data_IF_770312931249
#
_entry.id   IF_770312931249
#
_cell.length_a   1.000
_cell.length_b   1.000
_cell.length_c   1.000
_cell.angle_alpha   90.00
_cell.angle_beta   90.00
_cell.angle_gamma   90.00
#
_symmetry.space_group_name_H-M   'P 1'
#
loop_
_entity.id
_entity.type
_entity.pdbx_description
1 polymer ?
#
# COMPACT_ATOMS: atom_id res chain seq x y z
N UNK A 1 23.28 51.31 57.34
CA UNK A 1 22.97 50.42 57.58
C UNK A 1 22.07 50.21 56.07
N UNK A 2 22.10 48.78 55.78
CA UNK A 2 20.95 48.61 54.54
C UNK A 2 20.63 47.55 54.27
N UNK A 3 19.36 47.35 54.42
CA UNK A 3 18.65 46.15 55.12
C UNK A 3 18.31 45.70 53.87
N UNK A 4 19.31 44.33 53.58
CA UNK A 4 18.85 43.56 52.66
C UNK A 4 17.64 42.69 53.18
N UNK A 5 16.62 42.72 52.21
CA UNK A 5 15.38 41.56 52.08
C UNK A 5 15.75 40.53 51.68
N UNK A 6 15.26 39.61 52.75
CA UNK A 6 15.51 38.13 52.45
C UNK A 6 14.25 37.75 51.68
N UNK A 7 14.57 37.19 50.42
CA UNK A 7 13.69 37.15 49.00
C UNK A 7 13.34 35.32 49.78
N UNK A 8 12.18 35.27 49.82
CA UNK A 8 11.62 33.67 50.18
C UNK A 8 12.07 32.84 48.64
N UNK A 9 12.25 31.44 49.38
CA UNK A 9 12.50 30.49 47.95
C UNK A 9 11.08 29.94 48.22
N UNK A 10 10.12 30.28 47.11
CA UNK A 10 9.09 29.78 47.30
C UNK A 10 9.08 29.51 45.87
N UNK A 11 8.97 29.60 45.00
CA UNK A 11 8.48 28.98 43.33
C UNK A 11 9.38 28.34 42.14
N UNK A 12 10.05 27.37 42.29
CA UNK A 12 10.59 26.84 41.32
C UNK A 12 9.32 25.71 40.92
N UNK A 13 8.76 26.30 39.96
CA UNK A 13 7.57 25.67 39.52
C UNK A 13 8.26 24.82 38.21
N UNK A 14 8.22 23.69 38.63
CA UNK A 14 8.83 22.37 37.30
C UNK A 14 7.95 22.25 36.53
N UNK A 15 8.19 23.13 35.25
CA UNK A 15 7.28 22.70 34.03
C UNK A 15 7.75 21.39 33.57
N UNK A 16 6.97 20.24 33.96
CA UNK A 16 7.17 19.29 33.49
C UNK A 16 6.91 19.52 32.02
N UNK A 17 7.66 19.31 31.33
CA UNK A 17 6.95 19.37 29.38
C UNK A 17 6.65 17.73 29.35
N UNK A 18 5.87 17.63 29.49
CA UNK A 18 4.73 16.19 29.61
C UNK A 18 4.60 16.21 27.79
N UNK A 19 6.14 15.25 27.38
CA UNK A 19 6.22 14.80 25.61
C UNK A 19 4.98 14.03 26.10
N UNK A 20 3.83 13.87 25.79
CA UNK A 20 2.76 13.40 24.66
C UNK A 20 3.04 12.24 23.65
N UNK A 21 4.03 11.61 23.91
CA UNK A 21 4.55 10.26 23.18
C UNK A 21 2.95 9.79 22.37
N UNK A 22 2.58 10.32 21.55
CA UNK A 22 1.32 10.05 20.71
C UNK A 22 2.17 8.79 20.43
N UNK A 23 1.86 7.48 21.03
CA UNK A 23 1.81 5.81 20.36
C UNK A 23 0.71 6.02 19.18
N UNK A 24 0.95 6.43 18.09
CA UNK A 24 0.52 6.23 16.85
C UNK A 24 -0.32 4.05 17.04
N UNK A 25 -0.99 4.42 17.54
CA UNK A 25 -1.40 3.32 17.33
C UNK A 25 -1.44 2.57 16.16
N UNK A 26 -0.87 1.64 16.12
CA UNK A 26 -0.66 0.67 14.81
C UNK A 26 -1.93 -0.06 14.95
N UNK A 27 -2.79 0.44 14.30
CA UNK A 27 -4.43 -0.43 13.92
C UNK A 27 -3.54 -1.66 13.61
N UNK A 28 -3.91 -2.88 14.79
CA UNK A 28 -4.24 -4.43 13.94
C UNK A 28 -5.17 -4.26 12.98
N UNK A 29 -4.62 -3.82 11.96
CA UNK A 29 -5.75 -4.14 10.84
C UNK A 29 -6.57 -5.69 11.26
N UNK A 30 -7.78 -5.37 11.30
CA UNK A 30 -8.55 -6.16 11.92
C UNK A 30 -8.96 -6.71 11.05
N UNK A 31 -8.67 -8.20 11.40
CA UNK A 31 -8.89 -9.52 10.39
C UNK A 31 -10.49 -9.38 9.94
N UNK A 32 -10.70 -8.24 8.38
CA UNK A 32 -11.56 -8.32 8.22
C UNK A 32 -11.99 -9.44 7.21
N UNK A 33 -12.71 -10.64 7.77
CA UNK A 33 -12.93 -11.91 7.42
C UNK A 33 -13.97 -11.47 5.92
N UNK A 34 -13.34 -12.03 4.62
CA UNK A 34 -14.38 -11.68 3.22
C UNK A 34 -14.57 -12.97 3.21
N UNK A 35 -15.77 -13.60 3.34
CA UNK A 35 -15.70 -15.09 3.47
C UNK A 35 -16.23 -15.57 2.03
N UNK A 36 -17.30 -14.54 1.11
CA UNK A 36 -17.47 -14.58 -0.11
C UNK A 36 -16.18 -14.59 -1.01
N UNK A 37 -14.94 -13.76 -0.60
CA UNK A 37 -14.28 -13.96 -1.91
C UNK A 37 -12.73 -15.00 -1.75
N UNK A 38 -12.77 -15.66 -2.46
CA UNK A 38 -11.83 -16.84 -2.35
C UNK A 38 -10.51 -17.16 -3.23
N UNK A 39 -10.21 -15.86 -3.33
CA UNK A 39 -8.37 -15.42 -4.24
C UNK A 39 -7.81 -15.56 -3.17
N UNK A 40 -6.68 -16.05 -3.45
CA UNK A 40 -5.80 -16.23 -3.04
C UNK A 40 -4.78 -14.94 -2.70
N UNK A 41 -3.89 -14.86 -1.19
CA UNK A 41 -3.25 -13.87 -0.70
C UNK A 41 -4.24 -12.31 -0.72
N UNK A 42 -5.24 -12.63 -0.83
CA UNK A 42 -6.47 -11.41 -0.72
C UNK A 42 -6.14 -10.83 0.27
N UNK A 43 -6.26 -9.04 0.24
CA UNK A 43 -6.39 -8.38 1.24
C UNK A 43 -6.72 -7.04 1.05
N UNK A 44 -6.81 -6.34 2.20
CA UNK A 44 -7.52 -4.60 2.21
C UNK A 44 -6.85 -3.85 2.61
N UNK A 45 -6.57 -3.03 1.54
CA UNK A 45 -5.15 -2.07 2.68
C UNK A 45 -5.74 -1.11 3.21
N UNK A 46 -7.07 -0.41 2.50
CA UNK A 46 -7.43 0.37 3.11
C UNK A 46 -9.19 0.43 2.89
N UNK A 47 -9.98 1.73 3.09
CA UNK A 47 -10.92 2.16 2.07
C UNK A 47 -11.14 1.76 0.91
N UNK A 48 -10.35 2.09 -0.03
CA UNK A 48 -9.57 2.09 -1.60
C UNK A 48 -9.47 0.99 -2.15
N UNK A 49 -8.41 0.19 -1.71
CA UNK A 49 -7.53 -0.49 -2.15
C UNK A 49 -7.91 -2.03 -0.95
N UNK A 50 -7.85 -2.74 -2.56
CA UNK A 50 -8.13 -4.33 -2.54
C UNK A 50 -7.04 -4.82 -3.11
N UNK A 51 -6.19 -5.87 -2.74
CA UNK A 51 -5.43 -6.84 -3.45
C UNK A 51 -5.02 -8.22 -3.35
N UNK A 52 -4.62 -9.20 -4.16
CA UNK A 52 -4.54 -10.45 -4.38
C UNK A 52 -3.80 -10.90 -5.56
N UNK A 53 -4.27 -12.24 -5.28
CA UNK A 53 -3.89 -13.34 -6.72
C UNK A 53 -4.42 -12.57 -7.93
N UNK A 54 -4.28 -13.15 -9.16
CA UNK A 54 -5.10 -12.97 -10.35
C UNK A 54 -6.30 -14.07 -9.63
N UNK A 55 -7.64 -13.17 -9.68
CA UNK A 55 -8.79 -13.75 -9.87
C UNK A 55 -9.05 -14.85 -10.59
N UNK A 56 -10.34 -16.06 -10.27
CA UNK A 56 -10.65 -16.57 -11.49
C UNK A 56 -12.02 -16.12 -11.99
N UNK A 57 -12.51 -16.51 -13.23
CA UNK A 57 -13.57 -15.86 -13.81
C UNK A 57 -15.09 -15.42 -12.99
N UNK A 58 -15.60 -16.63 -11.90
CA UNK A 58 -16.23 -15.74 -10.71
C UNK A 58 -15.88 -15.28 -10.14
N UNK A 59 -15.17 -14.93 -9.59
CA UNK A 59 -14.38 -14.36 -8.41
C UNK A 59 -15.12 -12.36 -8.69
N UNK A 60 -14.60 -12.14 -9.81
CA UNK A 60 -15.31 -10.58 -9.97
C UNK A 60 -16.38 -10.40 -9.23
N UNK A 61 -17.45 -10.87 -9.53
CA UNK A 61 -18.76 -10.72 -9.27
C UNK A 61 -18.61 -10.56 -7.34
N UNK A 62 -17.99 -10.95 -6.75
CA UNK A 62 -17.10 -11.12 -5.17
C UNK A 62 -16.10 -9.49 -5.17
N UNK A 63 -15.68 -9.58 -6.25
CA UNK A 63 -15.21 -8.07 -5.88
C UNK A 63 -16.16 -7.13 -6.23
N UNK A 64 -17.48 -7.11 -7.07
CA UNK A 64 -18.04 -5.98 -7.68
C UNK A 64 -18.87 -5.83 -5.93
N UNK A 65 -19.09 -6.98 -5.16
CA UNK A 65 -20.79 -7.12 -4.09
C UNK A 65 -19.55 -6.19 -3.22
N UNK A 66 -18.18 -5.89 -3.10
CA UNK A 66 -17.48 -5.31 -1.75
C UNK A 66 -17.13 -3.87 -2.48
N UNK A 67 -18.20 -3.49 -3.81
CA UNK A 67 -17.64 -2.17 -4.09
C UNK A 67 -16.54 -1.78 -4.78
N UNK A 68 -16.02 -2.83 -5.47
CA UNK A 68 -14.85 -2.71 -6.22
C UNK A 68 -15.54 -1.66 -7.56
N UNK A 69 -14.59 -0.97 -8.02
CA UNK A 69 -14.81 -0.38 -9.59
C UNK A 69 -13.76 -0.38 -10.62
N UNK A 70 -12.73 -0.81 -10.25
CA UNK A 70 -11.62 -0.92 -11.14
C UNK A 70 -11.04 -2.42 -10.56
N UNK A 71 -10.39 -2.97 -11.56
CA UNK A 71 -9.32 -4.03 -11.73
C UNK A 71 -7.71 -3.87 -12.81
N UNK A 72 -6.80 -3.58 -11.42
CA UNK A 72 -5.58 -3.44 -11.98
C UNK A 72 -4.93 -4.85 -12.50
N UNK A 73 -4.67 -5.09 -13.36
CA UNK A 73 -3.72 -6.55 -13.65
C UNK A 73 -2.31 -5.49 -14.03
N UNK A 74 -1.42 -6.44 -13.21
CA UNK A 74 0.45 -6.05 -13.06
C UNK A 74 0.88 -7.05 -13.97
N UNK A 75 -0.12 -8.26 -14.71
CA UNK A 75 0.67 -8.82 -15.68
C UNK A 75 1.13 -8.85 -16.98
N UNK A 76 2.16 -9.20 -17.50
CA UNK A 76 2.72 -8.91 -18.91
C UNK A 76 1.81 -10.14 -19.54
N UNK A 77 1.30 -10.92 -19.05
CA UNK A 77 0.66 -12.17 -19.65
C UNK A 77 -0.54 -12.56 -19.16
N UNK A 78 -1.64 -11.86 -19.17
CA UNK A 78 -2.98 -11.23 -19.44
C UNK A 78 -3.92 -13.02 -19.33
N UNK A 79 -4.94 -13.19 -18.88
CA UNK A 79 -5.73 -14.32 -19.28
C UNK A 79 -6.46 -13.77 -20.36
N UNK A 80 -6.97 -14.14 -21.44
CA UNK A 80 -8.25 -13.99 -22.56
C UNK A 80 -9.24 -13.72 -21.67
N UNK A 81 -9.70 -14.88 -21.27
CA UNK A 81 -10.69 -14.04 -19.90
C UNK A 81 -11.24 -13.29 -18.86
N UNK A 82 -10.05 -12.63 -19.02
CA UNK A 82 -9.94 -11.47 -17.35
C UNK A 82 -10.77 -10.21 -17.89
N UNK A 83 -10.13 -9.80 -18.73
CA UNK A 83 -10.97 -8.19 -19.44
C UNK A 83 -12.58 -8.78 -19.67
N UNK A 84 -12.55 -9.44 -20.30
CA UNK A 84 -14.78 -10.10 -20.65
C UNK A 84 -15.23 -9.95 -19.51
N UNK A 85 -14.81 -10.90 -18.99
CA UNK A 85 -14.67 -11.16 -17.56
C UNK A 85 -15.37 -9.97 -16.04
N UNK A 86 -14.29 -9.70 -16.40
CA UNK A 86 -14.21 -7.94 -15.06
C UNK A 86 -15.07 -7.08 -15.93
N UNK A 87 -15.97 -6.81 -17.04
CA UNK A 87 -16.41 -6.14 -18.04
C UNK A 87 -18.11 -6.55 -17.66
N UNK A 88 -17.74 -8.41 -17.85
CA UNK A 88 -19.19 -8.89 -17.71
C UNK A 88 -19.86 -8.38 -16.32
N UNK A 89 -18.70 -8.57 -14.78
CA UNK A 89 -19.18 -8.38 -13.59
C UNK A 89 -19.38 -6.15 -13.59
N UNK A 90 -19.61 -5.60 -14.51
CA UNK A 90 -20.02 -4.29 -14.39
C UNK A 90 -18.26 -3.41 -13.70
N UNK A 91 -17.25 -4.01 -14.05
CA UNK A 91 -16.25 -3.26 -13.79
C UNK A 91 -15.42 -2.98 -14.55
N UNK A 92 -14.54 -1.72 -14.56
CA UNK A 92 -13.08 -1.72 -15.35
C UNK A 92 -12.22 -2.15 -15.46
N UNK A 93 -11.44 -2.60 -16.50
CA UNK A 93 -10.11 -3.09 -16.52
C UNK A 93 -9.13 -2.20 -16.84
N UNK A 94 -7.95 -2.52 -16.33
CA UNK A 94 -6.53 -1.62 -16.58
C UNK A 94 -5.56 -2.50 -16.42
N UNK A 95 -4.88 -2.88 -17.54
CA UNK A 95 -4.19 -3.72 -17.87
C UNK A 95 -2.50 -2.58 -17.65
N UNK A 96 -1.59 -3.06 -16.70
CA UNK A 96 -0.42 -2.49 -16.15
C UNK A 96 0.86 -3.38 -16.50
N UNK A 97 1.06 -3.73 -17.51
CA UNK A 97 2.00 -4.58 -17.75
C UNK A 97 3.09 -4.64 -17.18
N UNK A 98 3.94 -5.24 -15.84
CA UNK A 98 4.96 -5.74 -15.06
C UNK A 98 5.60 -6.99 -15.44
N UNK A 99 6.91 -7.18 -16.07
CA UNK A 99 7.68 -7.88 -16.24
C UNK A 99 7.87 -9.41 -14.80
N UNK A 100 7.58 -10.40 -14.69
CA UNK A 100 8.07 -10.96 -13.59
C UNK A 100 9.57 -10.96 -12.97
N UNK A 101 9.90 -10.65 -12.02
CA UNK A 101 11.76 -10.56 -11.62
C UNK A 101 12.34 -9.62 -12.05
N UNK A 102 11.29 -8.65 -12.73
CA UNK A 102 12.29 -7.29 -13.21
C UNK A 102 11.97 -6.34 -12.26
N UNK A 103 12.79 -5.61 -12.34
CA UNK A 103 13.54 -3.97 -11.51
C UNK A 103 12.01 -3.32 -12.47
N UNK A 104 11.22 -2.90 -12.10
CA UNK A 104 10.34 -1.98 -12.09
C UNK A 104 10.66 -0.76 -12.71
N UNK A 105 9.94 -0.21 -13.71
CA UNK A 105 10.54 0.98 -14.41
C UNK A 105 9.55 2.00 -13.67
N UNK A 106 9.78 3.34 -13.97
CA UNK A 106 9.26 4.33 -13.67
C UNK A 106 7.83 4.88 -14.17
N UNK A 107 7.93 4.60 -15.38
CA UNK A 107 6.51 4.92 -16.01
C UNK A 107 5.97 3.80 -15.91
N UNK A 108 5.71 2.93 -15.54
CA UNK A 108 5.36 1.64 -15.04
C UNK A 108 4.16 2.07 -13.53
N UNK A 109 5.03 2.81 -12.95
CA UNK A 109 4.33 3.21 -11.35
C UNK A 109 3.95 4.77 -11.55
N UNK A 110 4.74 5.26 -13.00
CA UNK A 110 3.86 6.49 -12.51
C UNK A 110 2.24 6.25 -13.71
N UNK A 111 2.31 5.02 -14.28
CA UNK A 111 1.17 4.78 -14.73
C UNK A 111 -0.22 4.07 -13.46
N UNK A 112 0.81 3.27 -13.04
CA UNK A 112 -0.09 3.04 -11.42
C UNK A 112 -0.86 4.17 -10.50
N UNK A 113 0.04 5.14 -10.24
CA UNK A 113 -0.54 6.02 -9.43
C UNK A 113 -1.27 7.07 -10.32
N UNK A 114 -1.23 7.29 -11.60
CA UNK A 114 -2.34 8.30 -12.70
C UNK A 114 -3.90 7.39 -12.67
N UNK A 115 -3.65 6.03 -12.47
CA UNK A 115 -5.19 5.33 -12.61
C UNK A 115 -5.68 5.58 -11.15
N UNK A 116 -4.62 5.39 -9.72
CA UNK A 116 -5.30 5.40 -8.45
C UNK A 116 -6.16 6.56 -7.90
N UNK A 117 -5.20 7.89 -8.85
CA UNK A 117 -5.19 9.27 -8.19
C UNK A 117 -6.23 9.79 -9.01
N UNK A 118 -6.91 8.78 -10.15
CA UNK A 118 -7.84 9.23 -11.17
C UNK A 118 -9.18 8.79 -10.35
N UNK A 119 -10.00 10.14 -9.97
CA UNK A 119 -11.71 9.96 -9.18
C UNK A 119 -12.84 8.93 -9.83
N UNK A 120 -12.38 9.01 -10.90
CA UNK A 120 -13.42 7.81 -11.87
C UNK A 120 -12.77 6.42 -11.46
N UNK A 121 -11.53 6.05 -10.75
CA UNK A 121 -10.99 4.93 -10.30
C UNK A 121 -12.18 3.97 -9.50
N UNK A 122 -12.31 4.80 -8.55
CA UNK A 122 -13.14 4.66 -7.52
C UNK A 122 -12.29 3.66 -6.31
N UNK A 123 -13.08 2.47 -5.54
CA UNK A 123 -12.40 1.64 -5.41
C UNK A 123 -11.94 0.41 -6.17
N UNK A 124 -10.90 0.02 -6.07
CA UNK A 124 -9.49 -0.61 -7.14
C UNK A 124 -9.21 -1.86 -6.47
N UNK A 125 -9.27 -3.59 -7.19
CA UNK A 125 -8.32 -4.19 -7.14
C UNK A 125 -7.02 -4.68 -7.64
N UNK A 126 -5.97 -4.49 -7.32
CA UNK A 126 -4.75 -4.75 -7.54
C UNK A 126 -4.33 -6.67 -7.41
N UNK A 127 -4.14 -7.21 -8.80
CA UNK A 127 -3.15 -8.26 -8.38
C UNK A 127 -2.09 -8.59 -9.58
N UNK A 128 -1.58 -9.42 -9.34
CA UNK A 128 -0.28 -10.07 -10.41
C UNK A 128 -0.92 -11.30 -10.39
N UNK A 129 0.04 -12.80 -10.96
CA UNK A 129 -0.23 -14.05 -10.64
C UNK A 129 -0.36 -14.05 -9.36
N UNK A 130 0.40 -13.90 -8.39
CA UNK A 130 0.18 -14.54 -6.88
C UNK A 130 -0.31 -13.42 -6.04
N UNK A 131 -0.05 -12.26 -6.26
CA UNK A 131 -0.57 -11.10 -5.61
C UNK A 131 0.56 -10.87 -4.21
N UNK A 132 1.60 -11.48 -4.76
CA UNK A 132 2.65 -10.89 -3.79
C UNK A 132 3.56 -9.82 -4.57
N UNK A 133 4.75 -10.55 -5.52
CA UNK A 133 5.43 -9.66 -5.88
C UNK A 133 5.11 -8.12 -6.39
N UNK A 134 4.84 -8.20 -7.87
CA UNK A 134 4.67 -6.80 -8.89
C UNK A 134 3.36 -6.19 -7.53
N UNK A 135 2.07 -7.01 -7.12
CA UNK A 135 1.23 -6.27 -6.38
C UNK A 135 1.88 -5.57 -5.10
N UNK A 136 2.71 -6.04 -4.63
CA UNK A 136 3.81 -5.67 -3.12
C UNK A 136 4.85 -4.68 -3.49
N UNK A 137 4.92 -4.63 -4.75
CA UNK A 137 5.83 -3.54 -5.32
C UNK A 137 5.08 -2.05 -5.56
N UNK A 138 3.50 -1.95 -6.22
CA UNK A 138 2.71 -0.84 -6.24
C UNK A 138 1.91 -0.86 -4.87
N UNK A 139 1.61 -1.61 -4.28
CA UNK A 139 1.48 -1.36 -2.43
C UNK A 139 2.29 -0.78 -1.58
N UNK A 140 3.45 -1.19 -1.77
CA UNK A 140 4.64 -0.50 -1.16
C UNK A 140 4.75 1.49 -1.72
N UNK A 141 4.69 1.34 -2.99
CA UNK A 141 4.24 2.45 -3.43
C UNK A 141 3.68 3.21 -2.96
N UNK A 142 2.27 2.92 -2.91
CA UNK A 142 0.82 3.51 -2.41
C UNK A 142 1.24 3.93 -0.90
N UNK A 143 1.44 2.72 -0.19
CA UNK A 143 1.66 3.59 1.36
C UNK A 143 3.04 4.51 0.99
N UNK A 144 4.23 4.66 0.66
CA UNK A 144 4.62 5.64 0.87
C UNK A 144 3.87 7.15 0.04
N UNK A 145 3.23 7.46 -0.99
CA UNK A 145 2.96 8.15 -1.83
C UNK A 145 1.29 8.89 -0.92
N UNK A 146 0.70 8.00 -0.30
CA UNK A 146 -0.39 8.10 0.32
C UNK A 146 -1.08 8.72 1.62
N UNK A 147 0.16 7.21 2.34
CA UNK A 147 -0.02 6.86 3.57
C UNK A 147 1.36 7.43 4.59
N UNK A 148 2.34 7.98 3.69
CA UNK A 148 3.55 8.77 4.16
C UNK A 148 3.81 7.39 4.89
N UNK A 149 3.96 6.55 4.82
CA UNK A 149 4.56 4.89 5.39
C UNK A 149 6.18 5.34 5.59
N UNK A 150 7.23 4.65 6.45
CA UNK A 150 8.37 4.46 6.20
C UNK A 150 8.59 3.24 5.67
N UNK A 151 9.89 3.16 4.77
CA UNK A 151 10.19 2.16 4.59
C UNK A 151 10.19 0.48 5.25
N UNK A 152 10.33 0.28 6.48
CA UNK A 152 10.28 -0.54 7.29
C UNK A 152 8.70 -0.83 7.54
N UNK A 153 8.01 -0.28 7.64
CA UNK A 153 6.18 -0.69 7.28
C UNK A 153 6.08 -1.28 6.01
N UNK A 154 6.40 -0.44 5.50
CA UNK A 154 6.34 -1.08 3.95
C UNK A 154 6.41 -2.15 3.52
N UNK A 155 7.84 -2.47 3.75
CA UNK A 155 8.23 -3.68 3.71
C UNK A 155 7.90 -4.80 4.32
N UNK A 156 7.20 -4.67 6.15
CA UNK A 156 6.71 -5.65 6.87
C UNK A 156 5.40 -5.67 6.07
N UNK A 157 4.43 -5.15 5.65
CA UNK A 157 3.59 -5.50 5.17
C UNK A 157 3.50 -5.95 3.33
N UNK A 158 4.59 -6.02 2.97
CA UNK A 158 5.30 -6.81 1.66
C UNK A 158 5.01 -8.26 2.16
N UNK A 159 5.82 -8.76 3.46
CA UNK A 159 6.29 -9.58 4.16
C UNK A 159 4.76 -10.40 4.49
N UNK A 160 3.86 -10.09 5.20
CA UNK A 160 2.70 -10.59 5.49
C UNK A 160 2.20 -11.29 4.00
N UNK A 161 2.39 -10.31 2.66
CA UNK A 161 1.79 -10.68 1.79
C UNK A 161 2.51 -11.76 1.56
N UNK A 162 3.37 -12.33 1.59
CA UNK A 162 4.09 -13.04 1.02
C UNK A 162 5.26 -13.81 0.00
N UNK A 163 5.33 -11.98 0.41
CA UNK A 163 6.85 -11.40 -0.82
C UNK A 163 8.12 -11.80 -0.63
N UNK A 164 8.79 -12.95 0.62
CA UNK A 164 9.78 -13.22 0.45
C UNK A 164 9.62 -14.37 -0.11
N UNK A 165 8.41 -15.23 -0.28
CA UNK A 165 8.20 -16.47 -0.98
C UNK A 165 8.57 -16.67 -2.16
N UNK A 166 9.63 -17.48 -2.70
CA UNK A 166 10.10 -17.21 -4.31
C UNK A 166 11.31 -16.80 -4.50
N UNK A 167 11.78 -17.32 -5.92
CA UNK A 167 13.31 -16.98 -5.84
C UNK A 167 13.46 -16.05 -7.05
N UNK A 168 14.51 -15.25 -7.10
CA UNK A 168 14.58 -14.19 -7.85
C UNK A 168 13.42 -12.70 -7.83
N UNK A 169 13.19 -12.36 -6.96
CA UNK A 169 12.52 -10.97 -6.80
C UNK A 169 13.30 -10.03 -6.06
N UNK A 170 14.76 -10.21 -5.76
CA UNK A 170 15.46 -9.37 -4.78
C UNK A 170 15.23 -7.87 -6.01
N UNK A 171 15.61 -7.93 -7.37
CA UNK A 171 15.35 -6.86 -7.69
C UNK A 171 13.93 -5.96 -7.58
N UNK A 172 12.80 -6.30 -7.59
CA UNK A 172 11.67 -5.71 -6.93
C UNK A 172 11.86 -4.85 -5.61
N UNK A 173 12.26 -5.75 -4.34
CA UNK A 173 12.89 -5.47 -3.10
C UNK A 173 13.46 -4.27 -3.03
N UNK A 174 15.11 -4.16 -4.26
CA UNK A 174 15.53 -3.00 -4.13
C UNK A 174 14.61 -2.02 -5.17
N UNK A 175 14.11 -2.14 -5.77
CA UNK A 175 13.29 -1.07 -6.66
C UNK A 175 12.42 -0.26 -5.77
N UNK A 176 11.87 -0.81 -4.58
CA UNK A 176 11.36 -0.20 -3.34
C UNK A 176 11.73 0.64 -2.42
N UNK A 177 13.10 0.07 -2.32
CA UNK A 177 14.23 0.80 -1.42
C UNK A 177 14.48 2.77 -2.13
N UNK A 178 15.19 1.66 -3.68
CA UNK A 178 15.69 3.26 -4.43
C UNK A 178 14.39 3.39 -4.70
N UNK A 179 13.33 3.50 -4.58
CA UNK A 179 11.99 4.24 -5.07
C UNK A 179 12.26 5.12 -3.45
N UNK A 180 11.90 4.51 -2.27
CA UNK A 180 11.73 5.49 -1.22
C UNK A 180 12.60 6.43 -0.91
N UNK A 181 13.82 5.85 -1.48
CA UNK A 181 15.66 7.04 -1.42
C UNK A 181 15.02 8.09 -1.89
N UNK A 182 14.47 7.67 -3.06
CA UNK A 182 14.24 8.83 -4.34
C UNK A 182 13.24 10.03 -3.47
N UNK A 183 12.17 9.75 -2.98
CA UNK A 183 11.07 10.79 -2.23
C UNK A 183 11.78 10.92 -1.53
N UNK A 184 12.49 10.90 -0.39
CA UNK A 184 13.45 11.55 0.73
C UNK A 184 14.00 12.48 0.11
N UNK A 185 15.02 12.17 -0.94
CA UNK A 185 16.09 13.15 -1.29
C UNK A 185 15.06 14.36 -2.22
N UNK A 186 13.57 14.05 -2.91
CA UNK A 186 13.22 15.48 -3.53
C UNK A 186 12.17 15.82 -2.53
N UNK A 187 12.11 15.19 -0.95
CA UNK A 187 11.03 16.18 -0.40
C UNK A 187 12.03 16.85 0.40
N UNK A 188 13.70 17.03 0.38
CA UNK A 188 14.43 18.25 0.93
C UNK A 188 15.33 19.54 -0.28
N UNK A 189 14.37 19.08 -0.93
CA UNK A 189 14.51 20.57 -2.24
C UNK A 189 13.49 21.54 -1.92
#
# INVERSE_FOLDING_TARGET
>A
MRNIRKVSPALIAAVALIFSISALAFGKSKNVKFPNVKIKNFGQMDDRFFRGARPEENDYAALAALGVNTIIDLTDNSKEYEQPAVEAAGLRYVNIPMEDKSYPSMDQVNQFLKVIDDPSTGKFFVHCAGGRHRTGVVGAVYRFTHDKWTLDQALAEMDQYEFGSGYGHGKQRDFVRDYFQKLQNGNQR
#
